data_IF_280792403193
#
_entry.id   IF_280792403193
#
_cell.length_a   1.000
_cell.length_b   1.000
_cell.length_c   1.000
_cell.angle_alpha   90.00
_cell.angle_beta   90.00
_cell.angle_gamma   90.00
#
_symmetry.space_group_name_H-M   'P 1'
#
loop_
_entity.id
_entity.type
_entity.pdbx_description
1 polymer ?
#
# COMPACT_ATOMS: atom_id res chain seq x y z
N UNK A 1 0.55 -16.30 -1.90
CA UNK A 1 1.24 -15.58 -1.06
C UNK A 1 0.55 -15.43 0.12
N UNK A 2 0.31 -16.74 0.58
CA UNK A 2 -0.61 -16.90 1.61
C UNK A 2 0.10 -16.30 3.00
N UNK A 3 1.19 -16.32 3.45
CA UNK A 3 1.24 -15.51 4.71
C UNK A 3 1.51 -14.13 4.47
N UNK A 4 1.61 -13.79 3.38
CA UNK A 4 1.87 -12.39 3.04
C UNK A 4 0.36 -11.89 3.30
N UNK A 5 -0.71 -12.52 1.96
CA UNK A 5 -1.38 -11.97 2.46
C UNK A 5 -2.30 -11.25 3.83
N UNK A 6 -2.66 -12.69 4.28
CA UNK A 6 -3.30 -12.84 5.87
C UNK A 6 -2.42 -11.72 6.36
N UNK A 7 -1.30 -11.55 6.67
CA UNK A 7 -0.32 -10.43 7.21
C UNK A 7 -0.58 -9.12 6.59
N UNK A 8 -1.46 -8.80 5.65
CA UNK A 8 -1.96 -7.74 5.15
C UNK A 8 -3.02 -7.06 5.41
N UNK A 9 -3.86 -8.55 4.81
CA UNK A 9 -5.09 -8.49 5.13
C UNK A 9 -5.14 -7.68 7.11
N UNK A 10 -4.83 -8.59 7.72
CA UNK A 10 -4.67 -8.13 9.16
C UNK A 10 -3.98 -6.79 9.90
N UNK A 11 -3.18 -5.86 8.93
CA UNK A 11 -2.88 -4.94 9.04
C UNK A 11 -3.49 -4.00 8.59
N UNK A 12 -4.44 -4.41 7.25
CA UNK A 12 -5.10 -3.26 7.28
C UNK A 12 -6.66 -3.26 8.13
N UNK A 13 -7.11 -4.49 9.09
CA UNK A 13 -7.72 -4.32 9.72
C UNK A 13 -8.16 -3.55 10.86
N UNK A 14 -6.58 -3.58 10.95
CA UNK A 14 -6.40 -2.70 12.65
C UNK A 14 -6.40 -1.46 12.24
N UNK A 15 -5.72 -0.78 11.08
CA UNK A 15 -6.03 0.24 10.68
C UNK A 15 -7.43 1.17 10.43
N UNK A 16 -8.36 -0.40 10.04
CA UNK A 16 -9.54 0.35 9.99
C UNK A 16 -10.69 1.02 11.07
N UNK A 17 -10.05 -0.34 12.15
CA UNK A 17 -10.23 -0.07 13.53
C UNK A 17 -10.00 1.28 14.23
N UNK A 18 -8.90 1.49 13.79
CA UNK A 18 -8.06 3.07 14.69
C UNK A 18 -8.85 4.17 13.70
N UNK A 19 -9.16 3.70 12.29
CA UNK A 19 -10.14 5.03 11.14
C UNK A 19 -11.21 5.09 11.84
N UNK A 20 -11.88 4.52 12.39
CA UNK A 20 -13.17 4.29 13.26
C UNK A 20 -13.31 4.78 14.63
N UNK A 21 -12.17 4.53 15.39
CA UNK A 21 -12.34 4.92 16.75
C UNK A 21 -11.73 6.54 16.79
N UNK A 22 -10.93 7.15 15.62
CA UNK A 22 -10.48 8.20 15.41
C UNK A 22 -11.68 9.38 14.68
N UNK A 23 -13.02 9.11 14.74
CA UNK A 23 -13.78 9.79 13.78
C UNK A 23 -14.40 10.87 14.47
N UNK A 24 -14.08 11.57 15.78
CA UNK A 24 -14.40 12.33 16.65
C UNK A 24 -13.08 12.78 17.14
N UNK A 25 -12.14 12.72 17.62
CA UNK A 25 -10.96 12.67 17.92
C UNK A 25 -9.64 13.19 17.61
N UNK A 26 -9.49 12.71 15.70
CA UNK A 26 -8.42 12.42 15.23
C UNK A 26 -7.19 11.47 15.71
N UNK A 27 -6.10 11.01 14.80
CA UNK A 27 -6.12 11.56 13.77
C UNK A 27 -6.56 10.93 12.46
N UNK A 28 -6.86 11.78 11.33
CA UNK A 28 -7.44 11.15 9.52
C UNK A 28 -6.46 9.62 9.30
N UNK A 29 -6.94 9.04 9.81
CA UNK A 29 -6.83 7.53 9.05
C UNK A 29 -7.28 7.31 7.52
N UNK A 30 -5.93 7.48 6.70
CA UNK A 30 -6.28 7.02 5.37
C UNK A 30 -5.46 5.85 4.94
N UNK A 31 -6.38 4.59 4.21
CA UNK A 31 -5.70 3.48 3.80
C UNK A 31 -5.96 3.62 2.44
N UNK A 32 -4.64 3.54 1.77
CA UNK A 32 -4.04 3.38 0.33
C UNK A 32 -3.64 2.45 -0.28
N UNK A 33 -4.06 2.09 -1.40
CA UNK A 33 -3.63 1.10 -2.14
C UNK A 33 -2.14 1.64 -3.55
N UNK A 34 -1.07 1.80 -3.16
CA UNK A 34 0.00 1.86 -4.45
C UNK A 34 0.04 1.11 -5.60
N UNK A 35 0.23 1.87 -6.66
CA UNK A 35 0.46 0.78 -8.13
C UNK A 35 1.87 0.08 -7.80
N UNK A 36 1.97 -1.03 -8.51
CA UNK A 36 3.21 -2.11 -8.58
C UNK A 36 4.15 -1.07 -8.87
N UNK A 37 5.55 -1.17 -8.52
CA UNK A 37 6.64 -0.50 -8.48
C UNK A 37 7.75 -1.49 -8.46
N UNK A 38 9.06 -0.88 -9.35
CA UNK A 38 9.92 -1.76 -9.29
C UNK A 38 11.06 -1.71 -8.20
N UNK A 39 10.84 -2.13 -7.18
CA UNK A 39 11.98 -2.33 -6.38
C UNK A 39 12.06 -3.60 -5.98
N UNK A 40 13.28 -3.37 -5.09
CA UNK A 40 13.84 -4.88 -4.92
C UNK A 40 13.29 -6.19 -4.64
N UNK A 41 11.70 -5.70 -3.62
CA UNK A 41 10.92 -7.12 -2.74
C UNK A 41 10.19 -7.41 -4.02
N UNK A 42 9.52 -6.54 -4.78
CA UNK A 42 8.82 -7.15 -5.71
C UNK A 42 9.43 -7.92 -7.10
N UNK A 43 11.03 -7.69 -7.20
CA UNK A 43 11.85 -7.96 -8.24
C UNK A 43 12.10 -10.02 -7.60
N UNK A 44 12.27 -10.13 -6.14
CA UNK A 44 12.01 -10.98 -5.61
C UNK A 44 11.07 -12.20 -6.04
N UNK A 45 9.50 -11.34 -5.59
CA UNK A 45 8.41 -12.08 -5.59
C UNK A 45 7.74 -12.31 -7.31
N UNK A 46 7.83 -11.82 -7.81
CA UNK A 46 7.82 -11.57 -9.37
C UNK A 46 8.81 -11.57 -10.27
N UNK A 47 9.65 -13.16 -10.54
CA UNK A 47 10.67 -13.01 -11.15
C UNK A 47 9.90 -12.66 -13.08
N UNK A 48 11.17 -12.18 -13.55
CA UNK A 48 10.63 -11.83 -15.03
C UNK A 48 9.52 -10.66 -15.38
N UNK A 49 9.32 -10.10 -14.27
CA UNK A 49 8.26 -9.23 -14.69
C UNK A 49 8.93 -8.34 -15.47
N UNK A 50 8.44 -7.44 -16.75
CA UNK A 50 8.81 -6.05 -17.33
C UNK A 50 8.70 -5.30 -16.24
N UNK A 51 10.28 -4.45 -15.53
CA UNK A 51 10.14 -3.37 -14.42
C UNK A 51 9.84 -2.06 -15.41
N UNK A 52 10.07 -1.97 -17.20
CA UNK A 52 9.45 -0.41 -17.50
C UNK A 52 8.36 -0.45 -17.55
N UNK A 53 7.20 -1.32 -17.32
CA UNK A 53 5.86 -1.33 -17.11
C UNK A 53 5.67 -0.88 -15.77
N UNK A 54 6.24 -0.93 -15.09
CA UNK A 54 6.04 -0.44 -13.31
C UNK A 54 5.86 1.03 -13.14
N UNK A 55 4.97 1.50 -12.22
CA UNK A 55 5.61 2.43 -12.01
C UNK A 55 6.50 3.25 -10.85
N UNK A 56 7.69 4.20 -11.26
CA UNK A 56 8.23 4.78 -10.59
C UNK A 56 7.61 5.13 -9.18
N UNK A 57 8.14 5.19 -8.14
CA UNK A 57 8.00 5.57 -6.32
C UNK A 57 7.68 6.97 -6.21
N UNK A 58 8.65 7.63 -7.06
CA UNK A 58 7.98 9.63 -7.04
C UNK A 58 6.50 9.57 -8.07
N UNK A 59 6.30 8.79 -8.82
CA UNK A 59 4.83 8.86 -9.61
C UNK A 59 3.75 8.14 -8.61
N UNK A 60 3.93 7.27 -8.04
CA UNK A 60 3.66 6.35 -7.16
C UNK A 60 3.13 7.44 -5.88
N UNK A 61 3.86 8.14 -5.49
CA UNK A 61 3.81 9.13 -4.36
C UNK A 61 3.06 10.18 -4.21
N UNK A 62 3.44 10.47 -6.06
CA UNK A 62 2.69 11.65 -6.24
C UNK A 62 0.82 11.53 -6.30
N UNK A 63 0.31 10.10 -6.60
CA UNK A 63 -0.76 9.98 -7.22
C UNK A 63 -1.24 9.54 -5.75
N UNK A 64 -0.53 9.07 -4.78
CA UNK A 64 -1.05 8.97 -3.08
C UNK A 64 -1.03 10.39 -2.43
N UNK A 65 -0.55 11.21 -2.93
CA UNK A 65 -0.77 12.62 -2.13
C UNK A 65 -1.88 13.32 -2.24
N UNK A 66 -2.26 13.06 -3.56
CA UNK A 66 -3.81 13.50 -4.33
C UNK A 66 -4.98 12.94 -3.56
N UNK A 67 -4.58 11.91 -3.02
CA UNK A 67 -5.82 11.00 -2.85
C UNK A 67 -6.16 11.45 -0.85
N UNK A 68 -5.35 12.03 -0.40
CA UNK A 68 -5.37 12.72 1.10
C UNK A 68 -6.40 13.86 1.12
#
# INVERSE_FOLDING_TARGET
FGAYGATKAAQIALARSWQAEAVKTGPRVHILTPPPMPTATRARFFPGEDRAALTPPAEAAKALVSQL
#
